data_IF_757050440196
#
_entry.id   IF_757050440196
#
_cell.length_a   1.000
_cell.length_b   1.000
_cell.length_c   1.000
_cell.angle_alpha   90.00
_cell.angle_beta   90.00
_cell.angle_gamma   90.00
#
_symmetry.space_group_name_H-M   'P 1'
#
loop_
_entity.id
_entity.type
_entity.pdbx_description
1 polymer ?
#
# COMPACT_ATOMS: atom_id res chain seq x y z
N UNK A 1 -13.80 11.99 -11.40
CA UNK A 1 -13.27 11.42 -10.23
C UNK A 1 -13.86 12.58 -9.23
N UNK A 2 -13.81 11.69 -8.02
CA UNK A 2 -14.56 12.55 -6.82
C UNK A 2 -14.01 13.53 -6.26
N UNK A 3 -14.84 14.86 -5.73
CA UNK A 3 -13.70 15.70 -4.84
C UNK A 3 -14.01 15.70 -3.58
N UNK A 4 -14.87 14.58 -3.27
CA UNK A 4 -15.05 14.32 -1.65
C UNK A 4 -15.57 12.77 -1.53
N UNK A 5 -15.00 12.08 0.01
CA UNK A 5 -16.13 11.63 0.64
C UNK A 5 -17.60 11.14 0.38
N UNK A 6 -18.33 12.76 0.75
CA UNK A 6 -19.91 12.71 0.72
C UNK A 6 -20.18 12.54 -0.67
N UNK A 7 -19.24 12.70 -1.51
CA UNK A 7 -19.86 12.61 -3.33
C UNK A 7 -19.72 11.10 -3.53
N UNK A 8 -18.49 10.49 -3.06
CA UNK A 8 -18.75 9.23 -3.82
C UNK A 8 -19.31 8.65 -2.95
N UNK A 9 -19.69 8.06 -1.68
CA UNK A 9 -20.86 8.16 -1.33
C UNK A 9 -22.06 8.52 -1.82
N UNK A 10 -22.35 9.52 -2.10
CA UNK A 10 -24.45 9.96 -2.82
C UNK A 10 -23.97 9.26 -4.04
N UNK A 11 -22.62 9.01 -4.99
CA UNK A 11 -22.95 8.34 -6.35
C UNK A 11 -23.41 6.85 -6.24
N UNK A 12 -22.65 6.58 -4.98
CA UNK A 12 -22.50 4.83 -4.52
C UNK A 12 -23.87 4.29 -4.27
N UNK A 13 -24.70 5.08 -3.83
CA UNK A 13 -26.45 5.13 -3.60
C UNK A 13 -27.09 5.40 -4.29
N UNK A 14 -26.73 6.23 -4.58
CA UNK A 14 -27.47 7.20 -6.24
C UNK A 14 -27.66 5.99 -7.21
N UNK A 15 -26.92 5.24 -7.80
CA UNK A 15 -26.29 3.91 -8.74
C UNK A 15 -26.33 2.42 -8.05
N UNK A 16 -26.77 2.22 -6.68
CA UNK A 16 -26.94 0.69 -6.28
C UNK A 16 -25.60 0.09 -6.61
N UNK A 17 -24.27 0.65 -6.91
CA UNK A 17 -23.10 0.09 -6.78
C UNK A 17 -22.27 0.28 -5.40
N UNK A 18 -21.37 -0.57 -5.30
CA UNK A 18 -20.25 -0.58 -4.23
C UNK A 18 -19.18 0.76 -5.03
N UNK A 19 -18.49 0.74 -3.67
CA UNK A 19 -17.60 2.28 -3.56
C UNK A 19 -16.54 1.42 -4.77
N UNK A 20 -16.25 -0.07 -4.52
CA UNK A 20 -14.98 -0.52 -5.44
C UNK A 20 -15.65 -0.82 -6.63
N UNK A 21 -16.48 -0.83 -6.87
CA UNK A 21 -16.87 -0.70 -8.67
C UNK A 21 -17.04 0.59 -8.98
N UNK A 22 -17.13 2.10 -8.42
CA UNK A 22 -16.65 3.18 -8.56
C UNK A 22 -15.51 3.43 -8.87
N UNK A 23 -14.84 2.89 -8.19
CA UNK A 23 -13.47 3.63 -8.54
C UNK A 23 -12.51 2.71 -9.24
N UNK A 24 -13.09 1.18 -9.75
CA UNK A 24 -13.16 0.52 -11.03
C UNK A 24 -13.18 1.32 -12.19
N UNK A 25 -14.62 1.65 -12.20
CA UNK A 25 -15.04 2.20 -13.52
C UNK A 25 -14.67 3.82 -14.18
N UNK A 26 -14.07 4.21 -12.59
CA UNK A 26 -13.36 5.47 -13.40
C UNK A 26 -11.87 5.34 -13.33
N UNK A 27 -11.17 4.13 -12.45
CA UNK A 27 -9.76 3.60 -13.00
C UNK A 27 -9.66 3.44 -15.08
N UNK A 28 -10.50 2.45 -14.77
CA UNK A 28 -11.17 2.04 -16.60
C UNK A 28 -11.51 3.29 -17.47
N UNK A 29 -11.71 4.45 -17.14
CA UNK A 29 -12.05 5.51 -18.27
C UNK A 29 -10.92 6.29 -17.96
N UNK A 30 -10.14 6.46 -16.87
CA UNK A 30 -9.11 7.61 -16.81
C UNK A 30 -7.32 6.98 -17.53
N UNK A 31 -7.52 5.12 -17.45
CA UNK A 31 -6.26 4.70 -18.06
C UNK A 31 -6.51 4.51 -19.32
N UNK A 32 -7.81 4.12 -19.81
CA UNK A 32 -7.74 3.47 -21.55
C UNK A 32 -7.87 2.28 -21.24
N UNK A 33 -7.71 1.16 -20.12
CA UNK A 33 -7.40 0.17 -20.11
C UNK A 33 -8.57 -0.95 -19.68
N UNK A 34 -8.61 -2.27 -20.30
CA UNK A 34 -9.73 -3.30 -20.14
C UNK A 34 -9.80 -3.68 -18.71
N UNK A 35 -11.21 -3.44 -17.67
CA UNK A 35 -11.59 -3.90 -16.99
C UNK A 35 -10.68 -5.34 -16.12
N UNK A 36 -10.98 -6.08 -16.86
CA UNK A 36 -9.58 -7.31 -16.61
C UNK A 36 -8.14 -6.63 -15.99
N UNK A 37 -7.75 -5.94 -16.94
CA UNK A 37 -6.33 -5.29 -16.27
C UNK A 37 -5.79 -5.02 -15.26
N UNK A 38 -7.29 -4.10 -15.07
CA UNK A 38 -6.92 -3.08 -14.07
C UNK A 38 -7.32 -4.15 -12.60
N UNK A 39 -8.15 -5.01 -12.83
CA UNK A 39 -8.48 -5.88 -11.82
C UNK A 39 -7.28 -6.84 -11.73
N UNK A 40 -6.15 -7.49 -12.82
CA UNK A 40 -5.02 -8.25 -12.44
C UNK A 40 -3.79 -7.26 -12.06
N UNK A 41 -4.25 -6.39 -12.24
CA UNK A 41 -2.99 -5.17 -11.34
C UNK A 41 -2.65 -5.12 -10.09
N UNK A 42 -4.43 -5.08 -9.74
CA UNK A 42 -4.55 -4.88 -8.20
C UNK A 42 -4.53 -6.62 -7.42
N UNK A 43 -5.14 -6.91 -8.28
CA UNK A 43 -4.40 -9.04 -7.97
C UNK A 43 -3.42 -8.75 -7.46
N UNK A 44 -1.90 -8.40 -8.29
CA UNK A 44 -0.45 -8.26 -8.16
C UNK A 44 0.05 -7.61 -6.82
N UNK A 45 -0.57 -6.67 -6.89
CA UNK A 45 -0.65 -5.22 -5.55
C UNK A 45 -0.93 -6.31 -4.05
N UNK A 46 -2.12 -7.17 -4.25
CA UNK A 46 -2.41 -8.20 -3.21
C UNK A 46 -1.48 -9.17 -2.77
N UNK A 47 -1.52 -9.76 -3.90
CA UNK A 47 0.15 -10.74 -4.24
C UNK A 47 1.22 -10.62 -3.36
N UNK A 48 1.47 -8.87 -3.63
CA UNK A 48 3.08 -8.34 -3.51
C UNK A 48 2.87 -8.33 -2.18
N UNK A 49 1.52 -7.53 -1.36
CA UNK A 49 1.42 -7.48 0.03
C UNK A 49 1.85 -9.04 0.78
N UNK A 50 1.29 -9.89 0.12
CA UNK A 50 1.43 -11.14 0.78
C UNK A 50 2.46 -11.87 1.17
N UNK A 51 2.88 -11.80 -0.29
CA UNK A 51 4.80 -11.80 0.01
C UNK A 51 5.37 -11.20 0.72
N UNK A 52 5.66 -10.26 0.77
CA UNK A 52 5.75 -9.22 1.72
C UNK A 52 5.85 -9.75 3.64
N UNK A 53 4.45 -9.91 3.70
CA UNK A 53 4.17 -10.29 5.23
C UNK A 53 4.61 -11.79 5.25
N UNK A 54 4.34 -12.59 4.31
CA UNK A 54 5.10 -14.32 3.85
C UNK A 54 6.37 -14.36 4.23
N UNK A 55 7.55 -13.30 3.60
CA UNK A 55 8.79 -13.13 3.89
C UNK A 55 9.28 -12.53 5.17
N UNK A 56 8.52 -11.62 5.62
CA UNK A 56 8.99 -10.95 6.93
C UNK A 56 8.63 -11.89 8.31
N UNK A 57 7.15 -12.39 8.08
CA UNK A 57 6.79 -13.82 9.36
C UNK A 57 7.78 -14.88 9.17
N UNK A 58 8.04 -15.58 8.11
CA UNK A 58 8.40 -16.97 8.00
C UNK A 58 10.07 -17.19 8.40
N UNK A 59 10.72 -18.57 8.57
CA UNK A 59 12.21 -18.40 8.93
C UNK A 59 12.71 -17.92 10.38
N UNK A 60 13.62 -17.17 10.04
CA UNK A 60 14.35 -16.06 11.33
C UNK A 60 13.81 -14.09 10.98
N UNK A 61 12.86 -14.53 9.48
CA UNK A 61 12.25 -13.15 9.28
C UNK A 61 13.38 -11.95 8.50
N UNK A 62 13.21 -11.21 8.19
CA UNK A 62 14.13 -10.31 7.31
C UNK A 62 14.92 -9.49 7.91
N UNK A 63 16.46 -8.83 7.69
CA UNK A 63 16.93 -8.02 8.92
C UNK A 63 17.71 -6.80 7.65
N UNK A 64 17.53 -5.43 8.00
CA UNK A 64 17.90 -4.55 7.60
C UNK A 64 19.13 -4.53 7.66
N UNK A 65 20.07 -4.32 6.61
CA UNK A 65 21.50 -4.03 6.19
C UNK A 65 22.52 -2.98 7.44
N UNK A 66 21.44 -2.65 7.96
CA UNK A 66 22.66 -1.56 9.31
C UNK A 66 22.18 -2.14 10.41
N UNK A 67 21.50 -3.38 10.52
CA UNK A 67 21.43 -4.32 11.98
C UNK A 67 20.03 -3.58 12.61
N UNK A 68 19.24 -2.46 12.48
CA UNK A 68 18.92 -1.47 13.49
C UNK A 68 17.14 -2.50 13.35
N UNK A 69 16.95 -3.25 12.74
CA UNK A 69 15.33 -3.54 12.65
C UNK A 69 15.54 -5.01 12.22
N UNK A 70 15.04 -6.02 12.50
CA UNK A 70 14.42 -7.16 11.65
C UNK A 70 14.15 -8.38 12.89
N UNK A 71 13.70 -9.16 12.12
CA UNK A 71 12.93 -10.25 13.10
C UNK A 71 11.86 -10.05 14.64
N UNK A 72 11.36 -9.03 14.13
CA UNK A 72 10.31 -8.43 15.53
C UNK A 72 8.72 -9.15 14.97
N UNK A 73 8.41 -9.28 13.62
CA UNK A 73 7.34 -9.98 13.32
C UNK A 73 7.38 -11.83 13.69
N UNK A 74 8.87 -12.13 13.49
CA UNK A 74 9.01 -13.83 14.00
C UNK A 74 8.89 -13.96 15.62
N UNK A 75 9.69 -12.17 16.26
CA UNK A 75 9.26 -12.32 17.85
C UNK A 75 7.91 -11.95 18.05
N UNK A 76 7.23 -11.83 17.43
CA UNK A 76 5.51 -11.63 17.78
C UNK A 76 4.83 -13.21 18.05
N UNK A 77 4.87 -13.97 16.54
CA UNK A 77 4.51 -14.91 16.46
C UNK A 77 4.85 -15.80 17.30
N UNK A 78 6.67 -15.65 17.84
CA UNK A 78 6.50 -16.60 18.91
C UNK A 78 6.05 -16.40 20.13
N UNK A 79 6.01 -15.32 20.01
CA UNK A 79 5.56 -15.05 21.97
C UNK A 79 4.02 -14.90 21.68
N UNK A 80 3.13 -14.80 20.46
CA UNK A 80 1.63 -14.99 20.20
C UNK A 80 1.18 -16.82 20.57
N UNK A 81 2.20 -17.50 20.09
CA UNK A 81 2.27 -18.98 20.26
C UNK A 81 2.41 -19.95 21.95
N UNK A 82 3.28 -19.27 22.47
CA UNK A 82 3.39 -19.45 23.80
C UNK A 82 2.74 -18.70 24.87
N UNK A 83 2.42 -17.39 24.59
CA UNK A 83 1.74 -16.36 25.72
C UNK A 83 0.49 -16.13 25.11
N UNK A 84 -0.07 -15.47 26.16
CA UNK A 84 -1.64 -14.81 25.97
C UNK A 84 -1.24 -13.43 25.81
N UNK A 85 -1.65 -12.71 24.54
CA UNK A 85 -1.82 -11.31 24.29
C UNK A 85 -2.88 -10.36 25.09
N UNK A 86 -2.46 -9.32 24.97
CA UNK A 86 -3.59 -7.98 25.77
C UNK A 86 -4.49 -8.14 24.63
N UNK A 87 -4.15 -7.78 23.64
CA UNK A 87 -5.27 -7.33 22.42
C UNK A 87 -6.03 -8.25 21.82
N UNK A 88 -5.76 -9.92 22.18
CA UNK A 88 -6.22 -10.69 21.68
C UNK A 88 -5.36 -11.45 19.93
N UNK A 89 -6.08 -12.15 19.84
CA UNK A 89 -5.04 -13.31 18.37
C UNK A 89 -4.71 -12.82 17.15
N UNK A 90 -6.24 -12.36 16.72
CA UNK A 90 -6.22 -11.28 15.25
C UNK A 90 -5.71 -10.14 15.49
N UNK A 91 -5.88 -9.41 16.85
CA UNK A 91 -5.47 -7.85 16.25
C UNK A 91 -3.65 -8.33 16.39
N UNK A 92 -3.06 -9.36 17.59
CA UNK A 92 -1.47 -9.25 17.51
C UNK A 92 -1.04 -10.13 16.33
N UNK A 93 -1.92 -11.04 15.69
CA UNK A 93 -1.05 -11.56 14.42
C UNK A 93 -1.63 -11.45 13.33
N UNK A 94 -2.79 -10.81 13.27
CA UNK A 94 -3.50 -10.40 11.64
C UNK A 94 -3.08 -9.30 11.67
N UNK A 95 -3.03 -7.92 12.59
CA UNK A 95 -2.49 -6.70 12.41
C UNK A 95 -1.10 -6.61 12.52
N UNK A 96 -0.97 -6.53 13.73
CA UNK A 96 0.34 -6.12 14.53
C UNK A 96 1.74 -7.02 13.94
N UNK A 97 1.47 -8.29 13.80
CA UNK A 97 2.20 -9.11 13.25
C UNK A 97 2.68 -9.26 11.62
N UNK A 98 1.64 -8.77 10.85
CA UNK A 98 1.62 -8.65 9.56
C UNK A 98 2.51 -7.24 8.93
N UNK A 99 1.79 -5.66 9.69
CA UNK A 99 2.31 -5.18 9.95
C UNK A 99 3.66 -4.62 9.90
N UNK A 100 4.08 -5.44 10.85
CA UNK A 100 5.42 -5.43 11.36
C UNK A 100 6.50 -6.41 10.06
N UNK A 101 6.07 -7.50 9.66
CA UNK A 101 6.38 -7.84 8.72
C UNK A 101 6.73 -7.16 7.43
N UNK A 102 5.93 -6.61 6.97
CA UNK A 102 6.02 -5.82 5.82
C UNK A 102 6.79 -4.79 6.07
N UNK A 103 6.95 -4.03 7.16
CA UNK A 103 7.33 -2.92 7.63
C UNK A 103 9.28 -3.45 7.62
N UNK A 104 9.66 -4.25 7.83
CA UNK A 104 10.63 -5.25 8.32
C UNK A 104 11.39 -5.47 6.88
N UNK A 105 10.71 -5.98 5.98
CA UNK A 105 11.20 -6.43 4.61
C UNK A 105 11.08 -5.04 3.73
N UNK A 106 10.29 -3.76 4.20
CA UNK A 106 11.01 -2.64 3.51
C UNK A 106 12.13 -2.10 4.11
N UNK A 107 12.53 -2.23 5.53
CA UNK A 107 13.93 -1.96 5.45
C UNK A 107 14.94 -2.95 5.34
N UNK A 108 14.73 -3.66 5.13
CA UNK A 108 15.44 -4.84 4.59
C UNK A 108 15.90 -4.68 2.83
N UNK A 109 15.24 -3.73 1.87
CA UNK A 109 15.08 -2.85 0.80
C UNK A 109 14.33 -4.05 -0.15
N UNK A 110 13.67 -5.37 0.65
CA UNK A 110 12.60 -5.99 -0.14
C UNK A 110 11.43 -5.40 -1.00
N UNK A 111 10.91 -5.95 -1.95
CA UNK A 111 9.44 -5.98 -2.45
C UNK A 111 8.29 -5.88 -1.49
N UNK A 112 7.78 -4.30 -1.62
CA UNK A 112 6.81 -4.07 -1.01
C UNK A 112 5.65 -3.50 -2.02
N UNK A 113 4.90 -3.53 -1.24
CA UNK A 113 3.95 -2.43 -2.04
C UNK A 113 3.29 -1.35 -1.47
N UNK A 114 4.25 -0.31 -1.76
CA UNK A 114 3.57 1.20 -1.31
C UNK A 114 2.37 1.23 -1.04
N UNK A 115 1.77 1.82 0.36
CA UNK A 115 0.39 2.33 0.34
C UNK A 115 0.13 3.46 0.84
N UNK A 116 0.22 4.56 0.20
CA UNK A 116 0.25 6.53 0.22
C UNK A 116 2.39 6.70 0.19
N UNK A 117 2.81 5.62 1.40
CA UNK A 117 4.18 6.10 1.10
C UNK A 117 4.93 4.67 1.09
N UNK A 118 5.83 4.56 1.35
CA UNK A 118 6.68 3.02 1.64
C UNK A 118 7.12 3.37 3.31
N UNK A 119 7.22 3.85 3.76
CA UNK A 119 7.29 4.21 5.81
C UNK A 119 5.80 3.61 5.95
N UNK A 120 4.70 3.94 5.43
CA UNK A 120 3.11 3.20 6.07
C UNK A 120 2.68 2.15 5.32
N UNK A 121 3.50 1.24 4.64
CA UNK A 121 3.26 0.16 3.74
C UNK A 121 2.97 -1.03 4.34
N UNK A 122 3.05 -1.29 6.25
CA UNK A 122 2.46 -2.07 6.93
C UNK A 122 0.76 -2.03 6.89
N UNK A 123 0.49 -0.75 6.68
CA UNK A 123 -0.73 -1.11 7.80
C UNK A 123 -1.99 -1.44 6.83
N UNK A 124 -1.52 -1.45 5.05
CA UNK A 124 -3.17 -2.26 5.00
C UNK A 124 -2.65 -3.75 4.54
N UNK A 125 -1.61 -4.16 4.62
CA UNK A 125 -1.45 -5.83 4.86
C UNK A 125 -1.75 -6.45 6.12
N UNK A 126 -1.70 -5.13 7.43
CA UNK A 126 -2.33 -6.15 8.94
C UNK A 126 -3.85 -5.70 8.57
N UNK A 127 -4.20 -4.85 7.82
CA UNK A 127 -5.69 -4.67 7.85
C UNK A 127 -6.41 -6.03 7.03
N UNK A 128 -5.53 -6.44 6.27
CA UNK A 128 -6.02 -7.61 5.15
C UNK A 128 -5.75 -8.81 5.90
N UNK A 129 -5.13 -9.04 6.54
CA UNK A 129 -4.96 -10.01 7.35
C UNK A 129 -5.68 -10.03 8.18
N UNK A 130 -5.86 -9.38 9.25
CA UNK A 130 -6.79 -9.67 10.26
C UNK A 130 -8.33 -9.49 9.55
N UNK A 131 -8.81 -8.92 8.56
CA UNK A 131 -9.99 -9.13 7.97
C UNK A 131 -10.39 -10.64 7.45
N UNK A 132 -9.40 -10.99 6.49
CA UNK A 132 -9.37 -12.08 6.25
C UNK A 132 -9.30 -13.07 6.91
N UNK A 133 -8.79 -13.14 8.19
CA UNK A 133 -8.84 -14.08 9.51
C UNK A 133 -10.02 -14.70 10.06
N UNK A 134 -11.09 -12.69 9.85
CA UNK A 134 -12.10 -12.92 10.95
C UNK A 134 -13.60 -12.98 10.12
N UNK A 135 -13.39 -12.58 8.89
CA UNK A 135 -14.44 -12.42 8.08
C UNK A 135 -14.61 -13.35 6.88
N UNK A 136 -13.91 -14.01 7.11
CA UNK A 136 -13.14 -15.40 6.03
C UNK A 136 -13.37 -14.49 4.46
N UNK A 137 -13.11 -13.52 4.55
CA UNK A 137 -12.94 -12.91 3.01
C UNK A 137 -12.31 -13.51 1.69
N UNK A 138 -12.36 -13.85 0.88
CA UNK A 138 -11.94 -14.56 -0.48
C UNK A 138 -11.45 -13.12 -1.13
N UNK A 139 -10.63 -13.65 -2.22
CA UNK A 139 -9.67 -12.98 -2.80
C UNK A 139 -10.45 -11.59 -3.69
N UNK A 140 -11.42 -11.87 -3.79
CA UNK A 140 -12.43 -10.84 -4.58
C UNK A 140 -12.50 -9.68 -3.93
N UNK A 141 -13.44 -10.01 -2.44
CA UNK A 141 -13.75 -9.26 -1.94
C UNK A 141 -12.24 -8.49 -1.13
N UNK A 142 -10.94 -9.12 -0.88
CA UNK A 142 -9.37 -8.27 -0.68
C UNK A 142 -9.32 -7.38 -1.48
N UNK A 143 -9.75 -7.73 -3.18
CA UNK A 143 -8.88 -7.09 -4.29
C UNK A 143 -9.98 -6.10 -4.06
N UNK A 144 -11.70 -5.66 -3.97
CA UNK A 144 -12.51 -4.72 -3.87
C UNK A 144 -12.10 -4.20 -2.73
N UNK A 145 -11.63 -4.66 -1.47
CA UNK A 145 -11.34 -4.00 -0.46
C UNK A 145 -10.12 -2.34 -0.59
N UNK A 146 -9.19 -3.14 -1.50
CA UNK A 146 -8.04 -2.29 -1.89
C UNK A 146 -8.34 -1.71 -3.36
N UNK A 147 -9.28 -1.74 -3.87
CA UNK A 147 -10.10 -0.40 -4.67
C UNK A 147 -10.70 0.36 -3.86
N UNK A 148 -11.52 -0.02 -2.72
CA UNK A 148 -11.82 1.00 -2.01
C UNK A 148 -10.63 1.90 -1.31
N UNK A 149 -10.05 1.46 -0.68
CA UNK A 149 -8.89 1.82 0.03
C UNK A 149 -8.45 3.03 -0.90
N UNK A 150 -8.06 2.59 -2.07
CA UNK A 150 -7.68 3.31 -2.98
C UNK A 150 -7.91 4.23 -3.94
N UNK A 151 -9.50 4.77 -3.77
CA UNK A 151 -10.35 5.84 -4.11
C UNK A 151 -10.60 6.85 -2.69
N UNK A 152 -10.74 6.24 -1.68
CA UNK A 152 -10.52 6.99 -0.49
C UNK A 152 -9.53 7.70 -0.36
N UNK A 153 -8.07 6.91 -0.54
CA UNK A 153 -7.05 7.95 -0.78
C UNK A 153 -6.27 8.84 -1.46
N UNK A 154 -7.00 8.48 -2.55
CA UNK A 154 -7.23 9.59 -4.00
C UNK A 154 -8.01 11.24 -3.73
N UNK A 155 -8.78 10.75 -2.82
CA UNK A 155 -9.86 11.86 -2.36
C UNK A 155 -9.20 12.95 -1.40
N UNK A 156 -8.53 11.68 -0.08
CA UNK A 156 -7.83 12.64 0.73
C UNK A 156 -6.78 13.19 0.15
N UNK A 157 -6.04 13.02 -1.03
CA UNK A 157 -4.87 12.94 -1.53
C UNK A 157 -5.24 14.16 -2.31
N UNK A 158 -6.85 14.33 -2.98
CA UNK A 158 -6.71 15.90 -3.33
C UNK A 158 -7.15 16.75 -2.75
N UNK A 159 -7.66 16.82 -1.88
CA UNK A 159 -8.33 17.71 -0.95
C UNK A 159 -7.11 18.78 -0.53
N UNK A 160 -7.66 19.99 -0.67
CA UNK A 160 -6.77 21.07 -1.41
C UNK A 160 -6.31 21.66 0.27
N UNK A 161 -6.38 20.89 1.40
CA UNK A 161 -6.19 21.81 2.82
C UNK A 161 -5.06 20.57 3.42
N UNK A 162 -4.52 19.85 2.52
CA UNK A 162 -3.29 19.22 2.83
C UNK A 162 -1.94 20.50 2.44
N UNK A 163 -0.90 20.45 2.90
CA UNK A 163 0.42 21.36 2.56
C UNK A 163 0.97 20.70 1.05
N UNK A 164 1.09 21.04 0.10
CA UNK A 164 1.81 20.57 -0.97
C UNK A 164 3.07 19.54 -1.24
N UNK A 165 3.58 20.08 0.04
CA UNK A 165 4.92 19.31 0.71
C UNK A 165 4.65 18.00 1.18
N UNK A 166 3.11 17.84 1.72
CA UNK A 166 2.78 16.44 2.36
C UNK A 166 2.33 15.50 1.07
N UNK A 167 2.07 15.75 -0.08
CA UNK A 167 0.97 15.23 -1.22
C UNK A 167 1.78 15.00 -1.98
N UNK A 168 3.32 15.24 -2.60
CA UNK A 168 3.85 15.67 -3.91
C UNK A 168 2.72 16.40 -4.60
N UNK A 169 3.80 16.66 -5.70
CA UNK A 169 2.98 18.06 -6.72
C UNK A 169 1.27 17.88 -7.45
N UNK A 170 0.99 18.96 -7.21
CA UNK A 170 -0.52 18.43 -7.70
C UNK A 170 -0.50 18.39 -9.26
N UNK A 171 -0.90 16.88 -9.25
CA UNK A 171 -1.32 16.46 -10.78
C UNK A 171 -2.31 15.47 -10.72
N UNK A 172 -3.06 15.69 -11.32
CA UNK A 172 -4.78 14.56 -11.43
C UNK A 172 -3.90 13.59 -12.18
N UNK A 173 -3.26 12.28 -11.45
CA UNK A 173 -3.19 11.30 -11.55
C UNK A 173 -4.24 10.52 -11.42
N UNK A 174 -3.90 8.87 -12.10
CA UNK A 174 -5.20 8.05 -11.73
C UNK A 174 -4.82 7.00 -10.59
N UNK A 175 -5.28 6.37 -10.20
CA UNK A 175 -4.60 5.51 -8.93
C UNK A 175 -3.37 4.78 -8.89
N UNK A 176 -3.19 4.17 -10.30
CA UNK A 176 -2.18 3.45 -10.69
C UNK A 176 -0.72 4.47 -10.98
N UNK A 177 -0.83 5.74 -11.46
CA UNK A 177 0.21 6.52 -11.90
C UNK A 177 0.45 6.71 -10.19
N UNK A 178 -0.03 7.10 -9.10
CA UNK A 178 0.97 7.51 -8.00
C UNK A 178 1.54 5.88 -7.49
N UNK A 179 1.36 5.25 -7.64
CA UNK A 179 1.47 3.93 -7.34
C UNK A 179 2.90 3.72 -7.80
N UNK A 180 2.77 4.09 -9.53
CA UNK A 180 3.95 3.91 -9.83
C UNK A 180 5.65 4.62 -9.66
N UNK A 181 4.79 6.00 -9.70
CA UNK A 181 5.96 7.37 -9.22
C UNK A 181 6.34 6.93 -7.58
N UNK A 182 5.92 6.35 -6.75
CA UNK A 182 6.38 5.77 -5.36
C UNK A 182 7.90 4.96 -5.71
N UNK A 183 7.33 3.95 -6.56
CA UNK A 183 8.43 2.97 -7.08
C UNK A 183 9.79 3.55 -7.89
N UNK A 184 9.31 4.84 -8.38
CA UNK A 184 10.33 5.34 -9.01
C UNK A 184 11.12 6.24 -7.79
N UNK A 185 10.94 6.66 -7.23
CA UNK A 185 11.20 7.41 -5.71
C UNK A 185 12.24 6.34 -5.40
N UNK A 186 11.80 5.12 -5.05
CA UNK A 186 12.91 4.36 -4.75
C UNK A 186 14.14 3.98 -5.54
N UNK A 187 13.69 4.23 -7.15
CA UNK A 187 14.94 4.30 -7.62
C UNK A 187 16.08 5.42 -7.76
N UNK A 188 15.19 6.54 -7.63
CA UNK A 188 16.38 8.34 -7.09
C UNK A 188 16.86 7.74 -6.02
N UNK A 189 16.00 7.49 -4.84
CA UNK A 189 16.82 7.35 -3.72
C UNK A 189 17.61 6.33 -3.33
N UNK A 190 17.61 5.25 -4.41
CA UNK A 190 18.83 4.53 -4.35
C UNK A 190 19.86 4.72 -5.42
N UNK A 191 19.76 5.50 -5.98
CA UNK A 191 20.33 6.39 -7.16
C UNK A 191 21.46 7.43 -6.21
N UNK A 192 20.75 8.27 -5.76
CA UNK A 192 21.30 9.23 -4.89
C UNK A 192 22.29 8.89 -3.50
N UNK A 193 21.79 7.84 -2.70
CA UNK A 193 22.57 6.98 -2.38
C UNK A 193 23.52 7.19 -2.20
N UNK A 194 23.93 6.12 -3.90
CA UNK A 194 25.31 5.32 -4.84
C UNK A 194 26.10 7.12 -4.83
N UNK A 195 25.89 8.23 -5.04
CA UNK A 195 26.36 9.36 -5.16
C UNK A 195 27.14 10.56 -4.15
N UNK A 196 28.30 9.67 -3.86
CA UNK A 196 28.95 11.01 -2.97
C UNK A 196 29.03 12.02 -4.11
N UNK A 197 29.09 12.70 -4.15
CA UNK A 197 29.96 13.79 -5.00
C UNK A 197 28.77 15.49 -5.20
N UNK A 198 28.95 16.42 -4.43
CA UNK A 198 28.27 17.46 -4.81
C UNK A 198 28.26 17.90 -6.41
N UNK A 199 26.94 17.72 -6.96
CA UNK A 199 27.12 18.99 -7.91
C UNK A 199 25.42 19.28 -8.56
N UNK A 200 25.35 20.46 -8.71
CA UNK A 200 24.47 21.21 -9.83
C UNK A 200 23.23 20.54 -10.26
N UNK A 201 22.35 21.06 -10.22
CA UNK A 201 20.98 20.80 -10.82
C UNK A 201 21.39 21.37 -12.42
N UNK A 202 21.19 20.69 -13.29
CA UNK A 202 20.37 21.16 -14.78
C UNK A 202 19.11 20.13 -14.78
N UNK A 203 17.61 20.98 -14.51
CA UNK A 203 16.53 20.77 -15.40
C UNK A 203 16.65 20.35 -16.41
N UNK A 204 16.09 18.82 -16.73
CA UNK A 204 15.70 18.32 -17.93
C UNK A 204 14.59 17.18 -17.43
N UNK A 205 13.51 17.52 -18.05
CA UNK A 205 12.59 16.53 -17.78
C UNK A 205 12.64 16.29 -19.28
N UNK A 206 12.31 14.18 -19.12
CA UNK A 206 11.64 13.69 -20.07
C UNK A 206 10.51 12.69 -20.34
N UNK A 207 9.79 13.03 -20.89
CA UNK A 207 8.10 12.16 -21.23
C UNK A 207 8.75 11.29 -22.15
N UNK A 208 8.41 9.77 -22.20
CA UNK A 208 8.38 9.03 -22.77
C UNK A 208 7.53 7.76 -22.11
#
# INVERSE_FOLDING_TARGET
>A
MFDSIKEMVGAANESGKPLSELVIETEVANSGVPRTEVWDKMKRNLNTMRQAVTKGETGEGVHSPTGLTGGEAVKIREYRKHHRTLSGDTMMGGAVQAAMATSEVNASLGVICATQTAGSAGTLPGVIEALQERLDLDEAALIRFLFTAGGLGLVIANTPALPEQLVGAKQKWGVHQRWGQLQLWKQRVALLSRARRPFRLPLVIYLA
#
